data_IF_568813918963
#
_entry.id   IF_568813918963
#
_cell.length_a   1.000
_cell.length_b   1.000
_cell.length_c   1.000
_cell.angle_alpha   90.00
_cell.angle_beta   90.00
_cell.angle_gamma   90.00
#
_symmetry.space_group_name_H-M   'P 1'
#
loop_
_entity.id
_entity.type
_entity.pdbx_description
1 polymer ?
#
# COMPACT_ATOMS: atom_id res chain seq x y z
N UNK A 1 4.45 -39.36 10.07
CA UNK A 1 3.66 -38.59 10.69
C UNK A 1 4.75 -37.55 11.35
N UNK A 2 3.82 -36.59 10.19
CA UNK A 2 4.45 -34.83 10.32
C UNK A 2 3.81 -34.28 11.90
N UNK A 3 4.89 -33.89 12.46
CA UNK A 3 4.68 -33.37 13.50
C UNK A 3 3.60 -31.79 13.66
N UNK A 4 2.94 -32.11 14.55
CA UNK A 4 2.09 -30.56 14.57
C UNK A 4 3.22 -29.95 15.27
N UNK A 5 2.93 -28.27 14.69
CA UNK A 5 3.74 -27.29 14.79
C UNK A 5 3.32 -26.98 16.31
N UNK A 6 4.28 -26.74 17.32
CA UNK A 6 4.27 -25.95 18.64
C UNK A 6 2.89 -24.59 18.46
N UNK A 7 2.67 -24.68 19.89
CA UNK A 7 1.59 -23.34 19.74
C UNK A 7 2.48 -22.18 19.95
N UNK A 8 3.30 -21.84 19.92
CA UNK A 8 4.56 -20.61 19.81
C UNK A 8 4.65 -20.37 18.26
N UNK A 9 4.99 -21.57 17.19
CA UNK A 9 5.33 -21.64 16.05
C UNK A 9 4.32 -21.12 15.28
N UNK A 10 2.73 -21.44 15.89
CA UNK A 10 1.47 -21.00 15.05
C UNK A 10 1.30 -19.62 15.23
N UNK A 11 1.44 -19.39 16.39
CA UNK A 11 1.72 -17.40 16.91
C UNK A 11 2.31 -16.29 16.02
N UNK A 12 3.99 -17.60 15.72
CA UNK A 12 4.77 -16.60 15.07
C UNK A 12 4.16 -16.44 14.34
N UNK A 13 3.90 -17.72 13.01
CA UNK A 13 3.24 -17.80 12.03
C UNK A 13 2.34 -16.43 11.41
N UNK A 14 1.24 -16.29 12.54
CA UNK A 14 0.23 -15.43 12.35
C UNK A 14 0.46 -13.96 12.63
N UNK A 15 1.53 -14.05 13.35
CA UNK A 15 2.08 -12.61 13.87
C UNK A 15 2.74 -11.68 12.56
N UNK A 16 3.63 -12.91 11.96
CA UNK A 16 4.19 -12.73 10.50
C UNK A 16 3.42 -12.20 9.27
N UNK A 17 2.17 -12.99 9.30
CA UNK A 17 1.49 -12.64 8.15
C UNK A 17 0.78 -11.50 8.38
N UNK A 18 0.39 -10.87 9.76
CA UNK A 18 -0.76 -9.60 10.05
C UNK A 18 0.21 -8.54 9.92
N UNK A 19 1.49 -8.45 10.11
CA UNK A 19 2.46 -7.31 10.01
C UNK A 19 2.59 -7.18 8.36
N UNK A 20 2.93 -8.44 7.66
CA UNK A 20 2.79 -8.18 5.76
C UNK A 20 1.85 -7.14 5.94
N UNK A 21 0.66 -7.98 6.08
CA UNK A 21 -0.73 -7.30 5.83
C UNK A 21 -0.34 -5.97 6.18
N UNK A 22 0.00 -5.67 7.36
CA UNK A 22 -0.25 -4.47 7.96
C UNK A 22 0.88 -3.19 7.00
N UNK A 23 2.18 -3.63 6.56
CA UNK A 23 3.04 -3.38 5.83
C UNK A 23 2.50 -2.74 4.02
N UNK A 24 2.04 -4.01 3.55
CA UNK A 24 0.87 -3.93 2.60
C UNK A 24 -0.13 -2.26 2.27
N UNK A 25 -0.96 -2.49 3.62
CA UNK A 25 -2.05 -1.47 4.14
C UNK A 25 -1.46 -0.16 3.89
N UNK A 26 -0.25 0.17 4.80
CA UNK A 26 0.61 1.40 5.14
C UNK A 26 0.76 1.84 3.69
N UNK A 27 1.37 0.78 2.64
CA UNK A 27 1.49 2.01 1.15
C UNK A 27 0.57 2.11 0.52
N UNK A 28 -0.52 1.42 0.50
CA UNK A 28 -1.73 2.29 0.58
C UNK A 28 -2.34 3.33 0.78
N UNK A 29 -2.39 3.37 1.86
CA UNK A 29 -2.94 4.49 2.93
C UNK A 29 -1.64 5.55 2.23
N UNK A 30 -0.51 5.56 2.11
CA UNK A 30 0.41 6.62 1.51
C UNK A 30 -0.17 7.09 0.48
N UNK A 31 -0.53 6.23 -0.56
CA UNK A 31 -0.85 6.82 -1.54
C UNK A 31 -1.95 7.24 -1.82
N UNK A 32 -3.19 7.16 -0.66
CA UNK A 32 -4.31 7.92 -0.63
C UNK A 32 -4.26 9.17 -0.14
N UNK A 33 -3.04 9.08 0.78
CA UNK A 33 -2.90 10.30 1.38
C UNK A 33 -2.18 11.29 -0.14
N UNK A 34 -1.31 10.97 -0.92
CA UNK A 34 -0.82 11.68 -1.99
C UNK A 34 -2.41 11.83 -2.59
N UNK A 35 -2.90 11.01 -2.87
CA UNK A 35 -4.79 11.29 -3.85
C UNK A 35 -5.51 12.51 -3.18
N UNK A 36 -5.23 12.32 -1.64
CA UNK A 36 -6.01 13.39 -1.08
C UNK A 36 -5.66 15.17 -1.47
N UNK A 37 -4.19 15.14 -1.13
CA UNK A 37 -3.18 15.94 -1.34
C UNK A 37 -3.80 16.77 -2.87
N UNK A 38 -3.70 15.86 -4.25
CA UNK A 38 -3.56 16.51 -5.11
C UNK A 38 -5.38 16.99 -5.70
N UNK A 39 -6.27 16.47 -5.22
CA UNK A 39 -7.22 16.93 -4.90
C UNK A 39 -7.30 18.34 -4.30
N UNK A 40 -6.99 18.60 -3.47
CA UNK A 40 -6.85 19.80 -2.75
C UNK A 40 -5.99 20.94 -3.62
N UNK A 41 -4.95 20.41 -3.86
CA UNK A 41 -4.37 21.12 -5.20
C UNK A 41 -5.16 21.56 -6.58
N UNK A 42 -5.94 20.45 -7.00
CA UNK A 42 -6.33 20.63 -8.25
C UNK A 42 -7.58 22.15 -8.06
N UNK A 43 -8.26 21.62 -7.10
CA UNK A 43 -9.30 22.71 -6.29
C UNK A 43 -8.65 23.54 -5.97
N UNK A 44 -7.79 24.24 -5.33
CA UNK A 44 -7.08 25.14 -5.33
C UNK A 44 -6.25 26.07 -6.73
N UNK A 45 -5.65 25.44 -7.66
CA UNK A 45 -4.96 26.08 -8.58
C UNK A 45 -5.64 26.25 -9.91
N UNK A 46 -6.93 25.72 -9.97
CA UNK A 46 -7.88 25.55 -11.35
C UNK A 46 -7.25 25.18 -11.81
N UNK A 47 -7.32 25.77 -13.18
CA UNK A 47 -6.38 25.93 -15.03
C UNK A 47 -5.03 25.54 -14.48
N UNK A 48 -4.64 25.81 -13.51
CA UNK A 48 -2.75 26.08 -13.26
C UNK A 48 -2.57 24.38 -12.79
N UNK A 49 -3.54 24.04 -12.10
CA UNK A 49 -3.20 22.68 -11.44
C UNK A 49 -1.85 21.76 -12.56
N UNK A 50 -2.10 21.87 -13.64
CA UNK A 50 -0.92 20.80 -14.67
C UNK A 50 0.13 21.04 -14.20
N UNK A 51 0.34 22.45 -13.97
CA UNK A 51 2.37 22.75 -13.85
C UNK A 51 2.59 23.02 -12.48
N UNK A 52 1.33 22.96 -11.56
CA UNK A 52 1.38 23.25 -10.34
C UNK A 52 1.81 22.11 -9.01
N UNK A 53 0.53 21.48 -9.84
CA UNK A 53 0.01 19.70 -9.00
C UNK A 53 0.96 18.53 -9.65
N UNK A 54 2.01 18.95 -10.63
CA UNK A 54 2.88 17.90 -10.93
C UNK A 54 3.97 17.01 -9.98
N UNK A 55 4.33 17.76 -9.31
CA UNK A 55 5.27 16.59 -8.66
C UNK A 55 4.43 15.77 -7.82
N UNK A 56 3.18 16.45 -6.42
CA UNK A 56 2.16 14.73 -6.46
C UNK A 56 1.99 14.60 -7.30
N UNK A 57 1.49 14.45 -8.46
CA UNK A 57 0.93 13.62 -9.68
C UNK A 57 2.46 12.23 -9.53
N UNK A 58 3.36 13.06 -9.78
CA UNK A 58 4.88 11.94 -9.93
C UNK A 58 4.84 11.21 -8.97
N UNK A 59 5.00 11.68 -7.43
CA UNK A 59 4.98 11.23 -6.35
C UNK A 59 3.75 9.95 -6.35
N UNK A 60 2.87 9.93 -6.92
CA UNK A 60 1.46 9.06 -6.81
C UNK A 60 1.62 8.10 -7.49
N UNK A 61 1.79 8.42 -8.90
CA UNK A 61 2.22 7.46 -9.69
C UNK A 61 3.57 6.20 -9.38
N UNK A 62 4.40 6.82 -8.54
CA UNK A 62 6.11 5.87 -7.90
C UNK A 62 5.15 5.20 -6.87
N UNK A 63 4.14 5.59 -5.86
CA UNK A 63 3.78 5.00 -5.16
C UNK A 63 2.66 3.93 -5.40
N UNK A 64 2.24 3.97 -6.30
CA UNK A 64 1.17 3.33 -7.03
C UNK A 64 2.18 1.74 -7.59
N UNK A 65 2.67 1.78 -8.11
CA UNK A 65 3.71 0.64 -8.50
C UNK A 65 4.01 -0.48 -7.26
N UNK A 66 3.58 -0.36 -5.96
CA UNK A 66 3.60 -0.89 -4.73
C UNK A 66 2.48 -0.97 -4.29
N UNK A 67 1.54 0.20 -4.29
CA UNK A 67 0.52 0.23 -3.47
C UNK A 67 -0.51 -0.80 -3.05
N UNK A 68 -0.75 -1.92 -4.22
CA UNK A 68 -1.62 -2.53 -4.42
C UNK A 68 -1.07 -3.79 -3.36
N UNK A 69 -2.55 -4.35 -2.52
CA UNK A 69 -2.47 -5.04 -1.46
C UNK A 69 -2.26 -6.87 -2.30
N UNK A 70 -1.72 -7.28 -2.22
CA UNK A 70 -1.04 -8.62 -2.94
C UNK A 70 -1.74 -10.00 -1.35
N UNK A 71 -2.16 -9.45 -0.38
CA UNK A 71 -2.21 -10.38 0.77
C UNK A 71 -1.11 -11.18 1.17
N UNK A 72 -1.06 -12.44 2.15
CA UNK A 72 0.29 -12.93 2.38
C UNK A 72 -0.01 -14.33 1.81
N UNK A 73 -0.75 -14.74 0.91
CA UNK A 73 -0.21 -15.90 -0.02
C UNK A 73 -0.47 -15.42 -0.97
N UNK A 74 0.00 -15.84 -2.15
CA UNK A 74 -0.14 -15.80 -3.28
C UNK A 74 -0.30 -17.24 -3.96
N UNK A 75 -1.89 -16.70 -4.98
CA UNK A 75 -2.31 -18.15 -5.40
C UNK A 75 -2.55 -17.74 -6.82
N UNK A 76 -2.17 -16.50 -7.50
CA UNK A 76 -1.93 -16.87 -8.80
C UNK A 76 -0.32 -16.52 -9.21
N UNK A 77 0.16 -17.91 -9.51
CA UNK A 77 1.13 -17.63 -9.76
C UNK A 77 1.28 -17.68 -11.82
N UNK A 78 1.16 -16.68 -12.77
CA UNK A 78 1.45 -16.36 -13.83
C UNK A 78 3.04 -15.92 -13.75
#
# INVERSE_FOLDING_TARGET
>A
MEQLPSADELKARMDSRNEQMRQQWIKTYEARLVAAEISKCQKAEGVNHYAVCRPLVDTYLELLKDAKVKGYRIVDEE
#
